data_IF_788715861912
#
_entry.id   IF_788715861912
#
_cell.length_a   1.000
_cell.length_b   1.000
_cell.length_c   1.000
_cell.angle_alpha   90.00
_cell.angle_beta   90.00
_cell.angle_gamma   90.00
#
_symmetry.space_group_name_H-M   'P 1'
#
loop_
_entity.id
_entity.type
_entity.pdbx_description
1 polymer ?
#
# COMPACT_ATOMS: atom_id res chain seq x y z
N UNK A 1 -50.27 21.22 -3.45
CA UNK A 1 -48.80 20.65 -4.15
C UNK A 1 -48.42 20.25 -5.36
N UNK A 2 -48.08 21.29 -6.06
CA UNK A 2 -47.10 20.71 -7.35
C UNK A 2 -45.94 20.27 -7.13
N UNK A 3 -45.96 18.92 -6.80
CA UNK A 3 -44.68 18.44 -7.31
C UNK A 3 -43.36 18.46 -8.27
N UNK A 4 -42.75 19.52 -7.59
CA UNK A 4 -41.51 19.79 -9.31
C UNK A 4 -41.04 18.83 -9.16
N UNK A 5 -41.44 18.35 -10.92
CA UNK A 5 -40.72 17.62 -11.13
C UNK A 5 -39.53 17.79 -11.77
N UNK A 6 -38.38 17.70 -10.87
CA UNK A 6 -36.77 18.60 -11.89
C UNK A 6 -36.72 17.58 -12.83
N UNK A 7 -36.32 17.98 -14.22
CA UNK A 7 -36.25 17.62 -15.22
C UNK A 7 -35.19 16.76 -15.49
N UNK A 8 -34.51 16.02 -16.96
CA UNK A 8 -34.05 14.67 -16.97
C UNK A 8 -32.54 15.08 -16.56
N UNK A 9 -32.56 16.17 -16.68
CA UNK A 9 -30.97 16.46 -16.00
C UNK A 9 -30.74 16.70 -14.24
N UNK A 10 -31.56 17.03 -13.85
CA UNK A 10 -32.17 17.55 -12.45
C UNK A 10 -31.77 15.92 -11.77
N UNK A 11 -32.43 14.67 -12.70
CA UNK A 11 -32.36 13.25 -12.20
C UNK A 11 -31.16 12.82 -11.86
N UNK A 12 -30.42 13.28 -13.18
CA UNK A 12 -29.23 12.79 -13.32
C UNK A 12 -27.91 13.60 -12.49
N UNK A 13 -27.99 14.93 -12.64
CA UNK A 13 -27.34 15.75 -10.94
C UNK A 13 -27.61 15.03 -9.56
N UNK A 14 -28.67 14.49 -9.37
CA UNK A 14 -29.39 14.35 -8.08
C UNK A 14 -28.61 12.53 -8.13
N UNK A 15 -28.59 11.73 -8.89
CA UNK A 15 -28.13 10.25 -8.59
C UNK A 15 -26.68 10.65 -9.00
N UNK A 16 -25.79 11.13 -9.88
CA UNK A 16 -24.54 11.21 -9.34
C UNK A 16 -24.11 11.95 -8.08
N UNK A 17 -24.73 12.75 -7.50
CA UNK A 17 -24.49 13.55 -6.21
C UNK A 17 -24.58 12.68 -5.29
N UNK A 18 -25.80 11.68 -5.39
CA UNK A 18 -26.01 10.37 -3.97
C UNK A 18 -25.37 9.30 -4.15
N UNK A 19 -24.62 8.82 -5.39
CA UNK A 19 -23.85 8.25 -5.98
C UNK A 19 -22.22 8.35 -5.04
N UNK A 20 -22.43 9.72 -5.27
CA UNK A 20 -20.35 10.47 -4.97
C UNK A 20 -20.55 10.23 -3.42
N UNK A 21 -21.71 10.13 -2.69
CA UNK A 21 -22.04 10.46 -1.37
C UNK A 21 -21.73 8.89 -0.59
N UNK A 22 -22.70 8.22 -1.25
CA UNK A 22 -22.33 7.05 -1.02
C UNK A 22 -20.85 6.11 -1.34
N UNK A 23 -20.11 6.72 -2.27
CA UNK A 23 -19.02 6.64 -2.36
C UNK A 23 -17.97 6.87 -1.65
N UNK A 24 -18.07 8.10 -1.15
CA UNK A 24 -17.38 8.90 0.15
C UNK A 24 -17.45 8.33 1.33
N UNK A 25 -19.17 7.74 1.65
CA UNK A 25 -19.43 6.94 3.18
C UNK A 25 -18.53 5.75 2.89
N UNK A 26 -18.64 5.43 1.73
CA UNK A 26 -17.95 3.73 2.02
C UNK A 26 -16.60 4.05 2.00
N UNK A 27 -15.78 5.17 1.45
CA UNK A 27 -14.34 5.59 1.36
C UNK A 27 -14.00 5.15 2.84
N UNK A 28 -14.78 6.41 3.46
CA UNK A 28 -14.44 7.01 4.81
C UNK A 28 -14.48 5.70 6.04
N UNK A 29 -15.96 4.73 6.07
CA UNK A 29 -15.95 3.56 6.07
C UNK A 29 -14.95 2.90 6.20
N UNK A 30 -14.44 2.40 5.40
CA UNK A 30 -13.36 1.62 5.07
C UNK A 30 -12.31 1.85 5.34
N UNK A 31 -11.86 3.39 5.56
CA UNK A 31 -10.29 4.08 6.03
C UNK A 31 -10.49 3.51 7.58
N UNK A 32 -11.47 3.87 8.25
CA UNK A 32 -12.07 3.86 9.59
C UNK A 32 -11.89 2.49 10.17
N UNK A 33 -12.34 1.76 9.31
CA UNK A 33 -12.41 0.12 9.83
C UNK A 33 -10.63 -0.83 9.57
N UNK A 34 -10.09 0.12 8.78
CA UNK A 34 -8.75 -0.45 8.72
C UNK A 34 -8.18 -0.07 9.71
N UNK A 35 -7.87 1.01 10.12
CA UNK A 35 -7.44 1.73 11.00
C UNK A 35 -7.71 1.13 12.82
N UNK A 36 -9.04 0.53 12.56
CA UNK A 36 -9.48 0.18 13.94
C UNK A 36 -9.33 -1.41 14.24
N UNK A 37 -8.93 -1.99 13.05
CA UNK A 37 -8.70 -3.31 13.23
C UNK A 37 -6.93 -3.75 13.66
N UNK A 38 -6.13 -2.57 13.39
CA UNK A 38 -4.71 -2.59 13.69
C UNK A 38 -4.66 -2.75 15.54
N UNK A 39 -5.36 -2.32 16.00
CA UNK A 39 -5.41 -2.36 17.79
C UNK A 39 -5.79 -4.11 18.15
N UNK A 40 -6.58 -4.65 17.23
CA UNK A 40 -6.45 -6.18 17.66
C UNK A 40 -5.69 -7.38 17.44
N UNK A 41 -4.73 -7.24 16.41
CA UNK A 41 -3.83 -7.89 15.87
C UNK A 41 -3.04 -8.47 17.30
N UNK A 42 -3.14 -8.91 18.23
CA UNK A 42 -2.05 -9.59 19.36
C UNK A 42 -1.76 -10.89 18.60
N UNK A 43 -0.54 -11.70 18.81
CA UNK A 43 -0.11 -12.96 18.62
C UNK A 43 -0.94 -13.68 18.65
N UNK A 44 -1.23 -14.54 17.72
CA UNK A 44 -2.13 -15.89 17.11
C UNK A 44 -0.37 -16.92 17.29
N UNK A 45 -0.14 -17.21 18.13
CA UNK A 45 1.55 -18.42 18.89
C UNK A 45 1.78 -19.44 17.77
N UNK A 46 1.40 -19.39 15.88
CA UNK A 46 1.29 -20.02 15.53
C UNK A 46 2.31 -19.66 14.38
N UNK A 47 3.56 -20.16 14.04
CA UNK A 47 4.50 -19.72 13.03
C UNK A 47 4.23 -19.75 11.57
N UNK A 48 3.00 -19.19 11.29
CA UNK A 48 2.34 -18.25 10.04
C UNK A 48 3.00 -18.06 9.20
N UNK A 49 3.68 -18.63 7.98
CA UNK A 49 4.15 -17.89 7.32
C UNK A 49 3.29 -16.61 6.33
N UNK A 50 4.03 -15.61 5.64
CA UNK A 50 3.42 -14.13 5.40
C UNK A 50 3.61 -14.38 3.85
N UNK A 51 2.93 -13.84 3.02
CA UNK A 51 3.36 -13.56 1.74
C UNK A 51 3.32 -12.17 1.63
N UNK A 52 4.79 -11.90 0.83
CA UNK A 52 5.91 -11.01 1.05
C UNK A 52 5.95 -10.11 -0.39
N UNK A 53 4.62 -8.54 -0.32
CA UNK A 53 5.59 -8.05 -1.66
C UNK A 53 6.32 -6.56 -1.85
N UNK A 54 7.05 -6.60 -2.29
CA UNK A 54 8.47 -5.39 -1.94
C UNK A 54 8.31 -4.77 -3.26
N UNK A 55 8.00 -3.72 -2.76
CA UNK A 55 8.21 -2.45 -4.34
C UNK A 55 10.11 -2.15 -3.91
N UNK A 56 10.56 -2.71 -4.99
CA UNK A 56 12.05 -1.72 -5.14
C UNK A 56 12.13 -0.46 -5.96
N UNK A 57 11.88 1.01 -4.72
CA UNK A 57 12.17 2.02 -5.23
C UNK A 57 13.65 1.85 -6.21
N UNK A 58 13.50 2.65 -7.35
CA UNK A 58 15.11 3.22 -8.16
C UNK A 58 15.86 3.90 -7.33
N UNK A 59 17.67 3.55 -7.11
CA UNK A 59 18.26 4.52 -6.49
C UNK A 59 18.02 4.12 -5.27
N UNK A 60 18.37 5.41 -3.98
CA UNK A 60 18.50 5.45 -2.98
C UNK A 60 17.45 4.25 -2.42
N UNK A 61 16.11 4.66 -2.63
CA UNK A 61 15.10 3.57 -2.35
C UNK A 61 15.50 2.11 -2.17
N UNK A 62 16.04 1.90 -3.30
CA UNK A 62 16.65 0.23 -3.32
C UNK A 62 17.24 0.10 -2.23
N UNK A 63 18.57 0.60 -2.16
CA UNK A 63 19.46 0.55 -1.43
C UNK A 63 18.39 0.26 0.24
N UNK A 64 17.73 1.59 0.81
CA UNK A 64 16.97 1.48 1.90
C UNK A 64 16.04 -0.07 2.40
N UNK A 65 15.39 -0.31 1.39
CA UNK A 65 14.68 -1.98 1.30
C UNK A 65 15.08 -2.49 0.91
N UNK A 66 16.66 -2.82 0.49
CA UNK A 66 17.35 -3.98 0.53
C UNK A 66 17.96 -3.83 1.80
N UNK A 67 18.38 -2.91 2.88
CA UNK A 67 18.80 -3.34 3.78
C UNK A 67 17.56 -3.60 5.03
N UNK A 68 16.17 -2.83 4.68
CA UNK A 68 15.00 -3.63 5.43
C UNK A 68 15.22 -5.42 5.56
N UNK A 69 14.81 -5.80 4.11
CA UNK A 69 14.92 -7.01 3.38
C UNK A 69 16.19 -7.76 4.50
N UNK A 70 17.09 -7.78 4.55
CA UNK A 70 18.41 -7.76 4.89
C UNK A 70 18.22 -8.64 6.42
N UNK A 71 17.61 -7.52 7.27
CA UNK A 71 17.07 -8.00 8.99
C UNK A 71 15.75 -9.20 8.98
N UNK A 72 15.00 -9.25 7.91
CA UNK A 72 13.94 -10.11 8.03
C UNK A 72 14.20 -11.97 7.65
N UNK A 73 13.61 -12.65 8.59
CA UNK A 73 13.99 -13.74 8.56
C UNK A 73 12.94 -15.18 6.88
N UNK A 74 13.25 -14.64 6.31
CA UNK A 74 12.69 -15.23 4.44
C UNK A 74 12.24 -16.36 4.88
N UNK A 75 12.73 -17.75 6.31
CA UNK A 75 11.66 -18.61 6.34
C UNK A 75 9.82 -18.42 6.51
N UNK A 76 10.33 -16.97 7.34
CA UNK A 76 8.58 -16.72 7.50
C UNK A 76 8.30 -15.96 6.50
N UNK A 77 8.68 -15.55 5.42
CA UNK A 77 8.35 -14.32 4.50
C UNK A 77 8.20 -15.10 3.29
N UNK A 78 7.64 -15.61 2.91
CA UNK A 78 7.37 -16.47 1.73
C UNK A 78 5.81 -17.01 1.11
N UNK A 79 5.58 -16.90 -0.24
CA UNK A 79 6.49 -16.06 -1.31
C UNK A 79 7.01 -14.50 -1.67
N UNK A 80 7.68 -14.44 -1.80
CA UNK A 80 8.61 -12.88 -1.96
C UNK A 80 8.09 -12.42 -3.40
N UNK A 81 7.06 -11.25 -3.74
CA UNK A 81 7.08 -10.69 -5.04
C UNK A 81 7.92 -9.39 -4.81
N UNK A 82 8.99 -9.65 -5.66
CA UNK A 82 9.86 -8.29 -5.60
C UNK A 82 9.17 -6.97 -7.57
N UNK A 83 8.52 -5.88 -6.48
CA UNK A 83 7.97 -5.05 -7.77
C UNK A 83 8.90 -4.38 -8.00
N UNK A 84 9.43 -4.07 -9.34
CA UNK A 84 10.66 -3.77 -9.93
C UNK A 84 9.72 -2.40 -11.09
N UNK A 85 10.78 -0.93 -11.11
CA UNK A 85 9.99 -0.30 -12.03
C UNK A 85 11.21 -0.56 -13.56
N UNK A 86 10.26 -0.26 -14.79
CA UNK A 86 10.64 -0.58 -15.79
C UNK A 86 12.17 0.21 -16.45
N UNK A 87 12.70 -0.69 -16.74
CA UNK A 87 14.42 0.16 -16.95
C UNK A 87 15.18 -0.05 -15.65
N UNK A 88 14.62 -0.80 -14.34
CA UNK A 88 15.61 -0.44 -13.20
C UNK A 88 16.23 -2.19 -12.84
N UNK A 89 17.43 -2.25 -13.87
CA UNK A 89 18.05 -3.52 -13.59
C UNK A 89 18.71 -3.29 -12.50
N UNK A 90 19.40 -2.42 -11.80
CA UNK A 90 19.92 -2.59 -10.61
C UNK A 90 19.22 -3.00 -9.89
N UNK A 91 18.05 -2.43 -9.66
CA UNK A 91 16.95 -3.03 -8.43
C UNK A 91 16.82 -4.42 -8.14
N UNK A 92 17.03 -4.96 -9.66
CA UNK A 92 16.22 -6.63 -9.74
C UNK A 92 17.77 -7.34 -9.49
N UNK A 93 19.28 -6.90 -10.05
CA UNK A 93 20.51 -7.38 -8.98
C UNK A 93 20.66 -7.44 -7.98
N UNK A 94 20.35 -6.72 -7.47
CA UNK A 94 20.69 -6.24 -5.86
C UNK A 94 19.79 -7.06 -4.73
N UNK A 95 18.34 -7.49 -5.40
CA UNK A 95 17.21 -8.68 -5.24
C UNK A 95 17.72 -9.72 -5.14
N UNK A 96 18.02 -9.92 -6.08
CA UNK A 96 18.86 -11.37 -6.56
C UNK A 96 20.09 -11.64 -5.38
N UNK A 97 21.18 -10.72 -5.36
CA UNK A 97 22.43 -10.88 -4.37
C UNK A 97 21.84 -11.26 -2.90
N UNK A 98 20.54 -10.62 -2.99
CA UNK A 98 20.16 -10.95 -1.53
C UNK A 98 19.50 -12.33 -0.91
N UNK A 99 19.11 -12.43 -1.97
CA UNK A 99 18.06 -13.89 -1.96
C UNK A 99 19.00 -15.20 -2.28
N UNK A 100 20.54 -14.46 -2.99
CA UNK A 100 21.51 -15.53 -3.13
C UNK A 100 21.94 -15.78 -2.01
N UNK A 101 22.47 -14.71 -0.48
CA UNK A 101 22.76 -14.62 0.59
C UNK A 101 21.91 -15.17 1.06
N UNK A 102 20.60 -15.08 1.48
CA UNK A 102 19.71 -15.76 2.49
C UNK A 102 19.13 -17.56 2.41
N UNK A 103 19.05 -17.60 0.82
CA UNK A 103 18.88 -19.19 0.09
C UNK A 103 17.77 -19.77 1.21
N UNK A 104 16.57 -18.68 1.19
CA UNK A 104 15.32 -19.14 2.08
C UNK A 104 14.05 -18.79 1.38
N UNK A 105 13.33 -20.03 0.73
CA UNK A 105 11.52 -19.35 0.30
C UNK A 105 11.71 -19.44 -0.95
N UNK A 106 10.46 -18.61 -1.79
CA UNK A 106 10.03 -18.45 -3.20
C UNK A 106 10.10 -17.14 -3.28
N UNK A 107 10.58 -16.92 -4.20
CA UNK A 107 10.50 -15.55 -5.01
C UNK A 107 10.06 -15.57 -6.19
N UNK A 108 9.47 -14.37 -6.55
CA UNK A 108 9.32 -13.81 -8.12
C UNK A 108 9.48 -12.48 -8.24
N UNK A 109 9.96 -11.96 -9.57
CA UNK A 109 9.74 -10.69 -9.76
C UNK A 109 8.45 -10.22 -10.95
N UNK A 110 8.49 -8.99 -10.63
CA UNK A 110 7.24 -8.50 -11.17
C UNK A 110 7.80 -7.00 -11.98
N UNK A 111 7.62 -6.62 -13.22
CA UNK A 111 8.30 -5.79 -14.07
C UNK A 111 6.44 -4.26 -13.92
N UNK A 112 6.88 -3.02 -13.46
CA UNK A 112 5.59 -2.34 -13.36
C UNK A 112 6.04 -1.12 -14.59
N UNK A 113 5.58 -0.19 -14.93
CA UNK A 113 5.75 1.19 -15.77
C UNK A 113 6.17 2.22 -14.61
N UNK A 114 7.14 2.68 -14.69
CA UNK A 114 7.40 4.04 -13.88
C UNK A 114 6.34 5.01 -13.87
N UNK A 115 6.08 5.68 -12.35
CA UNK A 115 4.66 6.25 -12.55
C UNK A 115 4.97 7.54 -12.92
N UNK A 116 6.69 8.11 -12.94
CA UNK A 116 6.93 9.40 -13.56
C UNK A 116 8.76 8.90 -14.02
N UNK A 117 8.63 9.74 -14.79
CA UNK A 117 10.37 10.15 -15.24
C UNK A 117 11.05 10.80 -15.21
N UNK A 118 12.42 10.76 -14.43
CA UNK A 118 13.39 12.10 -14.58
C UNK A 118 13.22 12.63 -15.21
N UNK A 119 12.85 14.25 -15.10
CA UNK A 119 12.95 15.52 -15.89
C UNK A 119 11.70 15.48 -16.42
N UNK A 120 10.41 14.65 -16.24
CA UNK A 120 9.15 15.14 -16.73
C UNK A 120 8.30 16.16 -15.58
N UNK A 121 7.32 16.76 -16.29
CA UNK A 121 7.07 17.83 -16.02
C UNK A 121 5.69 17.18 -15.03
N UNK A 122 5.43 17.80 -14.05
CA UNK A 122 4.37 17.73 -13.38
C UNK A 122 3.03 17.28 -13.84
N UNK A 123 2.32 17.87 -15.05
CA UNK A 123 1.20 17.53 -15.65
C UNK A 123 1.18 16.63 -16.54
N UNK A 124 2.19 16.26 -17.27
CA UNK A 124 2.24 14.75 -17.79
C UNK A 124 2.57 13.33 -17.01
N UNK A 125 3.10 14.10 -15.96
CA UNK A 125 3.29 12.68 -14.74
C UNK A 125 2.25 12.46 -14.40
N UNK A 126 0.45 13.12 -14.22
CA UNK A 126 -0.66 12.51 -14.12
C UNK A 126 -0.69 11.47 -14.91
N UNK A 127 -0.72 11.79 -15.93
CA UNK A 127 -0.98 10.51 -16.95
C UNK A 127 -0.37 8.96 -16.98
N UNK A 128 0.84 9.30 -16.67
CA UNK A 128 2.15 8.06 -16.98
C UNK A 128 1.67 7.15 -15.44
N UNK A 129 1.17 8.21 -14.34
CA UNK A 129 0.73 7.54 -12.84
C UNK A 129 -0.57 6.83 -13.10
N UNK A 130 -1.56 7.94 -13.88
CA UNK A 130 -2.82 6.34 -14.32
C UNK A 130 -2.52 5.82 -14.52
N UNK A 131 -1.57 5.63 -16.24
CA UNK A 131 -1.12 4.27 -17.20
C UNK A 131 -0.74 3.44 -15.92
N UNK A 132 0.13 3.76 -15.09
CA UNK A 132 1.37 2.78 -13.83
C UNK A 132 -0.03 2.53 -12.86
N UNK A 133 -0.99 3.17 -12.53
CA UNK A 133 -2.34 2.26 -12.00
C UNK A 133 -2.67 1.53 -12.57
N UNK A 134 -3.88 1.34 -13.66
CA UNK A 134 -4.45 0.85 -14.52
C UNK A 134 -3.61 -0.43 -14.66
N UNK A 135 -2.19 -0.56 -15.11
CA UNK A 135 -1.34 -1.88 -15.43
C UNK A 135 -1.20 -2.20 -13.80
N UNK A 136 -1.02 -1.76 -12.51
CA UNK A 136 -0.95 -2.71 -11.26
C UNK A 136 -2.33 -2.77 -10.64
N UNK A 137 -3.53 -1.79 -11.18
CA UNK A 137 -5.07 -2.95 -10.91
C UNK A 137 -5.08 -4.25 -11.91
N UNK A 138 -4.93 -4.54 -12.87
CA UNK A 138 -4.71 -5.43 -14.14
C UNK A 138 -3.83 -6.25 -13.55
N UNK A 139 -2.60 -5.87 -13.17
CA UNK A 139 -2.11 -7.33 -12.47
C UNK A 139 -2.59 -7.72 -10.75
N UNK A 140 -3.05 -6.83 -9.48
CA UNK A 140 -3.77 -7.59 -9.01
C UNK A 140 -4.95 -8.40 -9.23
N UNK A 141 -5.83 -7.69 -9.86
CA UNK A 141 -6.67 -8.33 -10.29
C UNK A 141 -6.85 -9.80 -11.23
N UNK A 142 -5.71 -9.88 -11.84
CA UNK A 142 -5.33 -11.26 -12.66
C UNK A 142 -4.76 -11.95 -12.35
N UNK A 143 -3.37 -12.02 -11.49
CA UNK A 143 -2.97 -12.89 -10.44
C UNK A 143 -2.80 -13.05 -9.61
N UNK A 144 -3.46 -14.19 -9.35
CA UNK A 144 -3.85 -15.30 -7.75
C UNK A 144 -2.89 -14.90 -7.03
N UNK A 145 -1.63 -14.64 -7.07
CA UNK A 145 -0.79 -14.36 -6.22
C UNK A 145 -0.78 -12.70 -5.37
N UNK A 146 -1.52 -12.31 -6.06
CA UNK A 146 -1.73 -10.70 -5.10
C UNK A 146 -3.53 -10.61 -5.00
N UNK A 147 -4.20 -12.38 -4.92
CA UNK A 147 -5.39 -12.12 -4.60
C UNK A 147 -5.55 -12.03 -2.72
N UNK A 148 -6.19 -11.22 -2.36
CA UNK A 148 -6.70 -11.13 -0.91
C UNK A 148 -7.45 -12.40 -0.43
N UNK A 149 -6.68 -13.52 -0.38
CA UNK A 149 -7.37 -14.84 -0.26
C UNK A 149 -8.60 -15.12 -0.74
N UNK A 150 -9.35 -15.28 -2.11
CA UNK A 150 -10.52 -14.86 -2.10
C UNK A 150 -11.26 -16.72 -1.96
N UNK A 151 -11.14 -16.96 -0.20
CA UNK A 151 -12.00 -18.28 -0.27
C UNK A 151 -12.99 -18.25 -1.20
N UNK A 152 -13.30 -19.01 -1.93
CA UNK A 152 -14.48 -19.88 -2.12
C UNK A 152 -15.20 -20.66 -1.32
N UNK A 153 -16.27 -20.68 -1.00
CA UNK A 153 -16.67 -21.67 -0.59
C UNK A 153 -16.35 -22.77 -1.46
N UNK A 154 -15.77 -23.54 -1.04
CA UNK A 154 -15.62 -24.48 -2.04
C UNK A 154 -14.97 -25.73 -0.49
N UNK A 155 -16.05 -26.69 0.26
CA UNK A 155 -16.09 -27.85 0.81
C UNK A 155 -15.13 -28.37 0.62
N UNK A 156 -14.54 -29.17 2.00
CA UNK A 156 -14.09 -30.46 1.84
C UNK A 156 -12.33 -30.24 1.50
N UNK A 157 -11.37 -29.61 2.37
CA UNK A 157 -10.54 -30.48 3.40
C UNK A 157 -9.68 -29.71 3.98
N UNK A 158 -9.12 -30.11 5.29
CA UNK A 158 -9.09 -29.86 6.22
C UNK A 158 -7.27 -29.24 6.43
N UNK A 159 -7.00 -28.41 6.08
CA UNK A 159 -5.93 -27.24 6.36
C UNK A 159 -6.06 -25.73 5.89
N UNK A 160 -6.89 -24.96 6.27
CA UNK A 160 -6.87 -23.66 5.76
C UNK A 160 -5.54 -23.06 6.48
N UNK A 161 -4.51 -22.84 6.42
CA UNK A 161 -3.56 -22.10 6.55
C UNK A 161 -3.87 -20.39 6.17
N UNK A 162 -4.40 -20.02 7.12
CA UNK A 162 -4.78 -18.31 7.01
C UNK A 162 -3.32 -17.61 6.80
N UNK A 163 -2.68 -17.54 5.23
CA UNK A 163 -1.70 -16.97 5.01
C UNK A 163 -1.80 -15.57 5.43
N UNK A 164 -0.97 -15.16 6.35
CA UNK A 164 -0.74 -13.41 6.04
C UNK A 164 -0.21 -13.15 4.45
N UNK A 165 -0.86 -11.83 4.77
CA UNK A 165 -0.11 -11.29 3.46
C UNK A 165 0.19 -9.72 3.26
N UNK A 166 1.48 -9.63 3.26
CA UNK A 166 1.81 -7.65 3.56
C UNK A 166 2.51 -7.11 1.95
N UNK A 167 2.11 -6.12 1.73
CA UNK A 167 2.89 -5.24 0.71
C UNK A 167 3.52 -3.97 1.52
N UNK A 168 4.87 -4.03 1.07
CA UNK A 168 5.91 -2.96 1.63
C UNK A 168 6.29 -2.23 0.79
N UNK A 169 6.11 -0.52 1.35
CA UNK A 169 6.20 0.67 0.30
C UNK A 169 7.13 1.28 0.75
N UNK A 170 8.27 1.77 -0.15
CA UNK A 170 9.18 3.28 0.03
C UNK A 170 9.18 3.67 -0.97
N UNK A 171 9.22 5.09 -0.66
CA UNK A 171 10.21 6.00 -1.35
C UNK A 171 9.73 6.85 -3.18
N UNK A 172 9.43 5.97 -4.25
CA UNK A 172 9.34 6.69 -5.23
C UNK A 172 7.88 7.06 -5.99
N UNK A 173 7.54 7.83 -6.76
CA UNK A 173 6.26 8.31 -6.78
C UNK A 173 5.21 6.89 -7.08
N UNK A 174 6.18 5.64 -8.10
CA UNK A 174 5.78 4.59 -8.31
C UNK A 174 4.71 3.78 -7.17
N UNK A 175 5.04 4.04 -5.57
CA UNK A 175 4.40 3.71 -4.49
C UNK A 175 3.18 4.24 -4.92
N UNK A 176 2.25 5.11 -5.15
CA UNK A 176 1.17 5.67 -5.22
C UNK A 176 0.71 5.20 -5.60
N UNK A 177 0.68 4.68 -7.52
CA UNK A 177 -0.24 3.69 -7.60
C UNK A 177 -0.33 1.75 -7.57
N UNK A 178 0.75 1.82 -7.11
CA UNK A 178 0.28 0.59 -6.59
C UNK A 178 -0.51 0.23 -5.14
N UNK A 179 -0.06 1.15 -3.80
CA UNK A 179 -0.94 1.61 -2.81
C UNK A 179 -2.38 1.19 -2.89
N UNK A 180 -3.08 2.23 -4.58
CA UNK A 180 -3.79 2.76 -4.99
C UNK A 180 -4.66 1.42 -5.42
N UNK A 181 -3.72 0.63 -6.18
CA UNK A 181 -4.08 -0.50 -6.83
C UNK A 181 -4.24 -1.86 -5.86
N UNK A 182 -3.94 -1.79 -4.44
CA UNK A 182 -4.40 -2.89 -3.90
C UNK A 182 -5.36 -2.24 -2.70
N UNK A 183 -5.71 -0.85 -2.49
CA UNK A 183 -6.63 -0.13 -2.02
C UNK A 183 -8.08 -0.21 -2.57
N UNK A 184 -7.82 0.18 -3.96
CA UNK A 184 -9.09 0.40 -4.58
C UNK A 184 -10.19 -0.92 -4.71
N UNK A 185 -9.57 -2.10 -4.93
CA UNK A 185 -10.19 -3.49 -4.48
C UNK A 185 -11.26 -3.80 -2.81
N UNK A 186 -10.21 -2.85 -1.98
CA UNK A 186 -10.82 -3.14 -1.07
C UNK A 186 -12.06 -2.59 -0.71
N UNK A 187 -12.21 -1.36 -1.54
CA UNK A 187 -13.56 -0.56 -1.68
C UNK A 187 -15.00 -1.76 -2.24
N UNK A 188 -14.29 -1.89 -2.76
CA UNK A 188 -15.57 -3.01 -3.69
C UNK A 188 -15.93 -4.46 -2.60
N UNK A 189 -14.47 -5.22 -2.53
CA UNK A 189 -14.46 -6.21 -1.40
C UNK A 189 -15.31 -6.36 0.05
N UNK A 190 -14.65 -4.80 0.33
CA UNK A 190 -14.40 -5.03 1.87
C UNK A 190 -13.65 -5.72 2.75
N UNK A 191 -12.52 -6.44 2.02
CA UNK A 191 -11.71 -7.08 2.45
C UNK A 191 -10.53 -6.28 2.56
N UNK A 192 -10.02 -6.16 3.91
CA UNK A 192 -8.57 -5.19 3.78
C UNK A 192 -7.18 -5.88 3.91
N UNK A 193 -7.39 -7.28 3.55
CA UNK A 193 -6.02 -7.45 3.22
C UNK A 193 -5.74 -7.41 1.71
N UNK A 194 -4.41 -7.37 1.15
CA UNK A 194 -3.60 -7.82 1.83
C UNK A 194 -2.63 -6.18 2.68
N UNK A 195 -1.95 -6.29 3.96
CA UNK A 195 -1.80 -4.90 4.93
C UNK A 195 -0.88 -4.40 4.08
N UNK A 196 -1.10 -3.20 4.10
CA UNK A 196 0.16 -2.01 3.05
C UNK A 196 0.64 -1.41 4.65
N UNK A 197 2.02 -0.99 4.30
CA UNK A 197 3.16 -0.93 5.02
C UNK A 197 3.90 0.39 4.20
N UNK A 198 3.64 1.20 5.00
CA UNK A 198 4.69 2.21 4.08
C UNK A 198 5.97 2.50 5.10
N UNK A 199 7.43 2.93 4.20
CA UNK A 199 7.95 3.00 5.04
C UNK A 199 8.59 4.28 4.54
N UNK A 200 8.97 5.34 5.15
CA UNK A 200 9.23 6.38 4.52
C UNK A 200 10.64 6.69 4.34
N UNK A 201 11.22 7.32 3.87
CA UNK A 201 12.86 7.18 3.18
C UNK A 201 13.71 7.75 4.26
N UNK A 202 14.62 7.46 4.36
CA UNK A 202 15.79 7.76 5.35
C UNK A 202 16.11 9.25 4.89
N UNK A 203 16.04 9.75 4.11
CA UNK A 203 16.30 11.54 3.50
C UNK A 203 15.32 12.13 3.87
N UNK A 204 14.18 11.48 4.74
CA UNK A 204 13.26 12.40 5.05
C UNK A 204 13.32 12.30 6.79
N UNK A 205 13.96 13.93 6.48
CA UNK A 205 14.53 14.05 8.55
C UNK A 205 12.99 14.78 9.68
N UNK A 206 12.96 15.96 8.98
CA UNK A 206 12.20 16.59 9.01
C UNK A 206 10.46 16.83 8.58
N UNK A 207 10.08 16.55 7.31
CA UNK A 207 8.73 16.54 6.69
C UNK A 207 8.68 14.99 5.92
N UNK A 208 7.41 14.95 5.56
CA UNK A 208 7.32 14.00 5.01
C UNK A 208 7.17 14.23 3.26
N UNK A 209 7.63 12.90 3.09
CA UNK A 209 7.49 12.84 1.27
C UNK A 209 6.72 13.28 0.59
N UNK A 210 5.98 13.89 -0.19
CA UNK A 210 4.92 13.76 -1.01
C UNK A 210 3.91 12.42 -1.28
N UNK A 211 4.70 11.24 -1.47
CA UNK A 211 4.34 9.95 -1.59
C UNK A 211 3.73 9.65 -0.60
N UNK A 212 4.62 10.06 1.16
CA UNK A 212 4.18 9.76 2.36
C UNK A 212 2.57 10.81 2.32
N UNK A 213 2.70 11.98 2.34
CA UNK A 213 1.27 12.59 2.94
C UNK A 213 0.25 12.29 1.99
N UNK A 214 0.58 11.67 0.81
CA UNK A 214 -0.37 11.01 -0.46
C UNK A 214 -1.45 9.82 0.09
N UNK A 215 -0.07 9.07 0.66
CA UNK A 215 -0.40 7.57 1.08
C UNK A 215 -1.20 7.17 2.32
N UNK A 216 -0.80 8.44 3.07
CA UNK A 216 -1.27 8.08 4.60
C UNK A 216 -2.44 7.71 4.97
N UNK A 217 -3.53 7.79 4.67
CA UNK A 217 -5.14 7.61 5.00
C UNK A 217 -5.11 6.39 4.21
N UNK A 218 -4.30 5.92 3.65
CA UNK A 218 -4.57 4.51 2.44
C UNK A 218 -3.90 3.48 3.40
N UNK A 219 -2.73 3.76 4.15
CA UNK A 219 -1.82 2.68 4.24
C UNK A 219 -2.17 2.32 6.02
N UNK A 220 -2.41 0.49 6.23
CA UNK A 220 -2.50 0.65 7.37
C UNK A 220 -1.48 0.86 8.59
N UNK A 221 -0.11 0.41 8.28
CA UNK A 221 1.22 0.84 8.89
C UNK A 221 2.03 2.13 8.31
N UNK A 222 2.27 3.03 8.84
CA UNK A 222 3.22 3.80 8.33
C UNK A 222 4.21 4.25 9.56
N UNK A 223 5.62 3.74 8.54
CA UNK A 223 6.86 3.64 9.53
C UNK A 223 7.75 4.93 9.46
N UNK A 224 8.25 5.53 9.74
CA UNK A 224 9.25 6.62 9.94
C UNK A 224 10.45 6.57 10.62
N UNK A 225 11.52 6.86 10.13
CA UNK A 225 13.24 6.81 10.55
C UNK A 225 13.34 7.62 11.35
N UNK A 226 12.49 8.65 11.97
CA UNK A 226 13.25 9.75 12.44
C UNK A 226 12.45 9.85 13.73
N UNK A 227 12.85 9.81 14.89
CA UNK A 227 12.02 10.69 16.12
C UNK A 227 11.45 12.29 15.97
N UNK A 228 12.26 12.80 15.41
CA UNK A 228 11.92 14.04 14.95
C UNK A 228 10.87 15.03 14.44
N UNK A 229 10.87 13.39 13.01
CA UNK A 229 9.84 13.52 11.94
C UNK A 229 9.04 13.08 12.52
N UNK A 230 8.88 12.25 13.62
CA UNK A 230 7.28 11.74 14.21
C UNK A 230 7.24 12.86 14.98
N UNK A 231 7.63 13.38 15.77
CA UNK A 231 7.14 14.46 16.59
C UNK A 231 6.89 15.64 15.97
N UNK A 232 7.23 15.99 14.79
CA UNK A 232 7.14 17.35 13.89
C UNK A 232 5.54 16.89 13.58
N UNK A 233 5.45 15.27 13.33
CA UNK A 233 3.82 15.34 12.20
C UNK A 233 2.79 15.40 13.78
N UNK A 234 3.44 14.60 15.21
CA UNK A 234 2.38 14.80 15.91
C UNK A 234 1.91 15.91 16.32
N UNK A 235 2.71 17.09 15.75
CA UNK A 235 2.75 18.74 16.25
C UNK A 235 1.47 19.39 15.53
N UNK A 236 1.40 18.73 14.40
CA UNK A 236 0.66 19.14 13.15
C UNK A 236 -0.86 18.77 13.68
N UNK A 237 -1.57 20.40 13.95
CA UNK A 237 -3.23 20.38 14.22
C UNK A 237 -4.12 19.20 13.11
N UNK A 238 -3.56 19.11 11.63
CA UNK A 238 -4.59 18.42 10.61
C UNK A 238 -4.33 16.81 11.15
N UNK A 239 -3.33 16.39 11.33
CA UNK A 239 -2.66 14.95 11.48
C UNK A 239 -4.01 14.58 12.96
N UNK A 240 -3.49 15.57 14.13
CA UNK A 240 -4.19 15.29 15.16
C UNK A 240 -5.43 15.36 15.00
N UNK A 241 -5.76 16.01 13.88
CA UNK A 241 -8.02 15.86 13.75
C UNK A 241 -7.93 14.27 13.06
N UNK A 242 -7.10 14.71 11.87
CA UNK A 242 -7.58 12.91 10.75
C UNK A 242 -7.16 11.61 12.02
N UNK A 243 -6.27 11.81 12.83
CA UNK A 243 -6.09 10.41 13.36
C UNK A 243 -7.10 10.23 14.80
N UNK A 244 -7.62 11.93 15.32
CA UNK A 244 -8.70 11.26 16.10
C UNK A 244 -10.60 11.16 15.69
N UNK A 245 -10.48 11.06 14.16
CA UNK A 245 -11.61 11.04 13.59
C UNK A 245 -10.96 8.98 12.54
N UNK A 246 -10.01 8.66 13.00
CA UNK A 246 -9.63 7.48 12.68
C UNK A 246 -9.22 7.37 11.58
N UNK A 247 -8.66 8.71 10.49
CA UNK A 247 -8.72 8.38 8.95
C UNK A 247 -7.15 8.38 8.36
N UNK A 248 -6.24 8.33 9.63
CA UNK A 248 -5.00 8.29 9.17
C UNK A 248 -4.26 7.39 10.28
N UNK A 249 -3.83 6.37 9.25
CA UNK A 249 -2.61 4.86 10.67
C UNK A 249 -1.67 5.72 11.34
N UNK A 250 -1.70 5.18 12.60
CA UNK A 250 -0.63 5.99 13.72
C UNK A 250 1.10 5.51 13.38
N UNK A 251 1.62 6.62 13.38
CA UNK A 251 2.83 6.92 13.03
C UNK A 251 3.92 6.13 14.07
N UNK A 252 4.45 5.03 13.45
CA UNK A 252 5.22 4.44 14.13
C UNK A 252 6.70 4.94 13.68
N UNK A 253 7.82 5.29 14.74
CA UNK A 253 9.31 4.84 14.72
C UNK A 253 9.71 3.96 14.61
N UNK A 254 10.30 3.88 14.23
CA UNK A 254 11.49 2.09 14.38
C UNK A 254 12.59 2.94 13.57
N UNK A 255 13.55 3.23 14.29
CA UNK A 255 14.87 3.63 14.11
C UNK A 255 16.01 2.77 13.98
N UNK A 256 15.34 1.69 12.87
CA UNK A 256 16.33 0.70 12.75
C UNK A 256 17.76 0.53 11.78
N UNK A 257 17.05 1.45 10.84
CA UNK A 257 18.46 2.39 9.93
C UNK A 257 19.20 3.78 10.32
N UNK A 258 19.15 3.67 11.67
CA UNK A 258 19.59 5.39 12.29
C UNK A 258 20.44 4.81 13.47
#
# INVERSE_FOLDING_TARGET
>A
MTMLTMGPIGQLFGIFSILLLVFLLRLIHLIRSTHQLQSRSHSSGRLQTCKLTILLGSGGHTGEMIRLLSGLPFDRYTPRTYIISSGDSLSRFKALELERLKQAGQYEFLEIPRARRVNQSFVTSIFTTITSLLVCLRFISIKPNFSPCLVTPQEDSTDEQACSSAVILNGPGSAVPIALSVFLPRLITGKLKPRLIYVESLARVKKLSLTGILLLPFMDCFIVQWKVLQAEIHRSSLYQVLYRLKLVSAITFDGWMV
#
